data_IF_628274807981
#
_entry.id   IF_628274807981
#
_cell.length_a   1.000
_cell.length_b   1.000
_cell.length_c   1.000
_cell.angle_alpha   90.00
_cell.angle_beta   90.00
_cell.angle_gamma   90.00
#
_symmetry.space_group_name_H-M   'P 1'
#
loop_
_entity.id
_entity.type
_entity.pdbx_description
1 polymer ?
#
# COMPACT_ATOMS: atom_id res chain seq x y z
N UNK A 1 -14.98 -14.09 38.69
CA UNK A 1 -16.11 -13.39 38.02
C UNK A 1 -15.68 -11.77 37.56
N UNK A 2 -15.68 -11.67 36.08
CA UNK A 2 -15.86 -10.44 35.86
C UNK A 2 -15.50 -10.57 34.04
N UNK A 3 -16.55 -10.76 33.36
CA UNK A 3 -16.48 -11.05 31.77
C UNK A 3 -17.27 -9.88 31.17
N UNK A 4 -16.37 -8.55 31.43
CA UNK A 4 -16.90 -7.37 31.29
C UNK A 4 -16.02 -6.42 30.26
N UNK A 5 -14.56 -7.07 30.08
CA UNK A 5 -13.93 -6.10 29.31
C UNK A 5 -13.17 -6.40 28.02
N UNK A 6 -13.66 -7.76 27.86
CA UNK A 6 -13.54 -8.23 26.19
C UNK A 6 -14.50 -7.99 25.02
N UNK A 7 -15.44 -7.11 25.09
CA UNK A 7 -16.52 -6.44 24.03
C UNK A 7 -16.26 -5.33 23.64
N UNK A 8 -14.96 -5.52 22.75
CA UNK A 8 -15.31 -4.15 21.82
C UNK A 8 -14.32 -4.20 20.50
N UNK A 9 -14.75 -5.63 19.77
CA UNK A 9 -14.48 -5.78 18.58
C UNK A 9 -16.04 -5.62 17.80
N UNK A 10 -16.27 -4.19 17.65
CA UNK A 10 -17.26 -3.81 16.78
C UNK A 10 -17.13 -4.48 15.32
N UNK A 11 -17.05 -5.34 15.12
CA UNK A 11 -17.44 -6.17 13.79
C UNK A 11 -18.83 -5.38 12.81
N UNK A 12 -18.43 -4.67 12.42
CA UNK A 12 -19.59 -3.42 11.33
C UNK A 12 -19.13 -4.18 10.00
N UNK A 13 -19.63 -4.61 10.03
CA UNK A 13 -19.72 -5.64 8.75
C UNK A 13 -20.85 -5.09 8.11
N UNK A 14 -20.25 -4.38 7.55
CA UNK A 14 -20.49 -3.61 5.71
C UNK A 14 -20.25 -4.14 4.70
N UNK A 15 -21.39 -4.83 4.75
CA UNK A 15 -21.96 -5.87 3.09
C UNK A 15 -21.63 -4.50 2.14
N UNK A 16 -20.51 -4.65 1.60
CA UNK A 16 -20.04 -3.96 0.26
C UNK A 16 -20.55 -4.74 -0.97
N UNK A 17 -21.77 -4.44 -1.48
CA UNK A 17 -22.74 -4.89 -2.41
C UNK A 17 -21.74 -5.88 -3.78
N UNK A 18 -22.01 -6.91 -3.92
CA UNK A 18 -21.87 -7.92 -5.36
C UNK A 18 -21.86 -6.89 -6.59
N UNK A 19 -20.72 -5.88 -7.15
CA UNK A 19 -20.77 -5.02 -8.27
C UNK A 19 -20.42 -6.21 -9.42
N UNK A 20 -21.15 -6.80 -10.50
CA UNK A 20 -21.10 -7.02 -10.82
C UNK A 20 -20.15 -6.59 -12.22
N UNK A 21 -18.76 -7.73 -12.27
CA UNK A 21 -17.98 -7.73 -13.22
C UNK A 21 -18.28 -7.31 -14.83
N UNK A 22 -18.50 -6.46 -15.12
CA UNK A 22 -18.76 -6.36 -16.60
C UNK A 22 -17.81 -5.84 -17.07
N UNK A 23 -17.22 -7.10 -18.18
CA UNK A 23 -16.09 -6.82 -19.04
C UNK A 23 -16.18 -5.90 -19.98
N UNK A 24 -15.17 -5.02 -19.56
CA UNK A 24 -15.09 -4.32 -20.30
C UNK A 24 -13.84 -4.31 -21.48
N UNK A 25 -14.20 -4.27 -22.83
CA UNK A 25 -13.05 -4.54 -23.88
C UNK A 25 -11.99 -3.84 -23.45
N UNK A 26 -10.82 -4.75 -24.37
CA UNK A 26 -9.21 -3.78 -23.98
C UNK A 26 -9.04 -2.91 -24.96
N UNK A 27 -9.45 -1.58 -24.75
CA UNK A 27 -9.10 -0.87 -25.79
C UNK A 27 -8.80 0.63 -25.25
N UNK A 28 -8.09 1.05 -24.81
CA UNK A 28 -7.42 2.34 -24.69
C UNK A 28 -6.39 2.32 -23.27
N UNK A 29 -5.37 2.68 -23.95
CA UNK A 29 -4.20 3.05 -22.79
C UNK A 29 -4.62 3.74 -21.77
N UNK A 30 -4.77 2.96 -20.35
CA UNK A 30 -5.36 3.31 -18.96
C UNK A 30 -4.75 4.83 -19.02
N UNK A 31 -5.27 5.31 -18.66
CA UNK A 31 -4.85 7.09 -18.29
C UNK A 31 -4.05 6.72 -17.07
N UNK A 32 -2.94 7.64 -17.30
CA UNK A 32 -2.12 7.37 -15.93
C UNK A 32 -2.90 8.01 -14.65
N UNK A 33 -4.43 8.91 -14.48
CA UNK A 33 -5.00 9.37 -13.60
C UNK A 33 -5.53 8.16 -12.90
N UNK A 34 -5.47 7.00 -13.60
CA UNK A 34 -6.38 5.54 -13.42
C UNK A 34 -5.64 5.11 -12.74
N UNK A 35 -4.41 4.80 -13.36
CA UNK A 35 -3.56 3.43 -12.88
C UNK A 35 -2.97 4.17 -11.40
N UNK A 36 -2.59 5.50 -11.53
CA UNK A 36 -2.00 6.13 -9.85
C UNK A 36 -3.20 5.70 -8.55
N UNK A 37 -4.54 6.57 -8.93
CA UNK A 37 -5.17 5.89 -8.13
C UNK A 37 -5.68 4.59 -7.72
N UNK A 38 -5.66 3.80 -8.61
CA UNK A 38 -5.31 2.06 -7.99
C UNK A 38 -4.68 1.66 -7.99
N UNK A 39 -3.32 2.49 -7.86
CA UNK A 39 -1.86 1.70 -7.13
C UNK A 39 -2.00 2.17 -5.41
N UNK A 40 -2.66 3.58 -5.40
CA UNK A 40 -2.71 4.02 -4.18
C UNK A 40 -3.49 3.29 -3.32
N UNK A 41 -5.08 2.63 -3.85
CA UNK A 41 -5.96 2.08 -3.25
C UNK A 41 -5.41 0.65 -2.63
N UNK A 42 -4.11 0.15 -3.94
CA UNK A 42 -3.86 -1.02 -3.64
C UNK A 42 -2.57 -0.99 -2.19
N UNK A 43 -1.92 0.23 -2.25
CA UNK A 43 -1.39 0.89 -0.92
C UNK A 43 -1.68 0.82 0.12
N UNK A 44 -2.94 1.44 0.19
CA UNK A 44 -4.05 1.15 1.32
C UNK A 44 -4.32 0.32 1.78
N UNK A 45 -5.28 -0.83 1.17
CA UNK A 45 -5.42 -2.23 1.23
C UNK A 45 -4.38 -2.83 1.59
N UNK A 46 -2.99 -3.16 1.41
CA UNK A 46 -1.57 -3.41 1.91
C UNK A 46 -2.03 -2.70 2.96
N UNK A 47 -1.50 -1.94 3.41
CA UNK A 47 -1.35 -0.91 4.96
C UNK A 47 -2.25 -1.37 5.41
N UNK A 48 -3.41 -1.06 5.69
CA UNK A 48 -4.47 -1.81 6.06
C UNK A 48 -4.60 -3.73 6.92
N UNK A 49 -4.38 -4.32 5.77
CA UNK A 49 -4.01 -6.08 5.87
C UNK A 49 -2.67 -6.31 6.71
N UNK A 50 -1.48 -5.70 6.65
CA UNK A 50 -0.87 -5.48 7.87
C UNK A 50 -0.75 -5.15 9.03
N UNK A 51 -1.50 -4.23 9.34
CA UNK A 51 -2.09 -3.69 10.73
C UNK A 51 -3.08 -4.36 11.62
N UNK A 52 -3.73 -5.28 10.55
CA UNK A 52 -4.96 -6.13 10.77
C UNK A 52 -3.84 -7.33 11.39
N UNK A 53 -2.70 -7.81 10.77
CA UNK A 53 -1.87 -8.90 11.35
C UNK A 53 -1.34 -8.51 12.46
N UNK A 54 -0.23 -6.97 12.75
CA UNK A 54 -0.27 -7.10 13.75
C UNK A 54 -0.98 -6.48 14.91
N UNK A 55 -2.10 -6.44 14.97
CA UNK A 55 -3.75 -6.75 15.87
C UNK A 55 -3.61 -8.15 16.41
N UNK A 56 -3.36 -8.93 15.45
CA UNK A 56 -3.98 -10.51 15.54
C UNK A 56 -2.42 -10.81 16.31
N UNK A 57 -1.53 -10.54 16.50
CA UNK A 57 -0.06 -10.91 17.06
C UNK A 57 -0.13 -9.96 18.34
N UNK A 58 -0.73 -8.74 18.19
CA UNK A 58 -0.71 -8.07 19.82
C UNK A 58 -1.96 -8.88 20.68
N UNK A 59 -3.54 -9.83 20.25
CA UNK A 59 -4.24 -10.02 20.80
C UNK A 59 -3.64 -11.76 21.19
N UNK A 60 -3.06 -12.33 20.67
CA UNK A 60 -2.26 -13.56 20.71
C UNK A 60 -1.29 -13.68 21.86
N UNK A 61 -0.49 -12.29 21.99
CA UNK A 61 0.22 -11.61 23.27
C UNK A 61 0.23 -11.39 24.04
N UNK A 62 -1.25 -10.61 24.17
CA UNK A 62 -2.27 -10.68 25.27
C UNK A 62 -2.55 -11.80 26.10
N UNK A 63 -3.25 -12.93 25.50
CA UNK A 63 -3.96 -13.85 26.08
C UNK A 63 -2.68 -14.91 26.27
N UNK A 64 -1.61 -14.90 25.75
CA UNK A 64 -0.18 -15.85 26.48
C UNK A 64 -0.01 -15.03 27.92
N UNK A 65 -0.30 -13.99 27.57
CA UNK A 65 0.25 -12.89 28.90
C UNK A 65 -0.49 -12.95 29.86
N UNK A 66 -1.99 -13.13 29.69
CA UNK A 66 -3.46 -13.77 30.04
C UNK A 66 -3.37 -14.54 30.92
N UNK A 67 -2.51 -15.98 30.60
CA UNK A 67 -2.41 -17.45 30.85
C UNK A 67 -1.46 -17.17 31.74
N UNK A 68 -0.02 -16.16 31.89
CA UNK A 68 0.80 -15.78 32.64
C UNK A 68 0.45 -15.43 33.72
N UNK A 69 -0.10 -14.27 33.78
CA UNK A 69 -0.78 -13.77 35.24
C UNK A 69 -1.51 -14.83 35.75
N UNK A 70 -2.67 -15.67 34.99
CA UNK A 70 -3.16 -16.59 36.22
C UNK A 70 -2.00 -17.73 36.90
N UNK A 71 -0.85 -18.09 35.83
CA UNK A 71 -0.07 -18.78 36.57
C UNK A 71 0.88 -18.22 37.74
N UNK A 72 0.85 -16.92 37.88
CA UNK A 72 1.87 -15.90 38.90
C UNK A 72 0.98 -15.64 39.79
N UNK A 73 -0.34 -15.71 39.78
CA UNK A 73 -1.10 -14.98 40.75
C UNK A 73 -1.35 -16.54 41.63
N UNK A 74 -1.81 -17.94 40.88
CA UNK A 74 -1.43 -19.26 42.02
C UNK A 74 0.07 -18.99 42.65
N UNK A 75 1.02 -18.77 41.78
CA UNK A 75 2.30 -19.24 42.49
C UNK A 75 2.61 -18.04 43.35
N UNK A 76 1.88 -16.98 43.70
CA UNK A 76 1.72 -15.97 44.46
C UNK A 76 0.97 -16.44 45.69
N UNK A 77 -0.35 -17.33 45.40
CA UNK A 77 -1.22 -17.42 46.67
C UNK A 77 -0.58 -18.97 47.26
N UNK A 78 0.21 -19.68 46.36
CA UNK A 78 0.95 -20.92 46.77
C UNK A 78 2.50 -20.21 47.73
N UNK A 79 3.37 -19.71 47.03
CA UNK A 79 4.26 -18.75 47.91
C UNK A 79 3.78 -17.85 49.06
N UNK A 80 2.48 -17.02 49.01
CA UNK A 80 1.93 -16.77 50.49
C UNK A 80 1.75 -17.99 51.63
N UNK A 81 1.33 -18.95 51.27
CA UNK A 81 0.96 -19.77 52.17
C UNK A 81 1.86 -20.60 52.44
N UNK A 82 3.11 -20.91 52.15
CA UNK A 82 4.40 -20.98 52.18
C UNK A 82 5.32 -20.35 53.32
N UNK A 83 5.27 -19.31 52.91
CA UNK A 83 5.37 -17.98 54.15
C UNK A 83 4.70 -17.55 55.25
N UNK A 84 3.32 -18.05 55.63
CA UNK A 84 2.65 -18.27 56.13
C UNK A 84 3.10 -19.49 57.48
N UNK A 85 3.10 -20.64 56.84
CA UNK A 85 3.53 -21.67 57.71
C UNK A 85 5.15 -21.58 58.21
N UNK A 86 5.88 -21.31 56.97
CA UNK A 86 7.51 -20.64 57.75
C UNK A 86 7.43 -20.31 59.11
N UNK A 87 6.83 -18.98 58.67
CA UNK A 87 6.79 -17.62 59.53
C UNK A 87 6.06 -18.49 61.09
N UNK A 88 5.22 -19.30 60.92
CA UNK A 88 4.72 -20.60 61.94
C UNK A 88 5.82 -21.35 63.05
N UNK A 89 6.49 -21.42 61.67
CA UNK A 89 7.66 -22.80 62.20
C UNK A 89 8.48 -21.72 62.97
N UNK A 90 9.51 -21.00 61.99
CA UNK A 90 10.32 -19.94 62.71
C UNK A 90 9.89 -19.77 64.31
N UNK A 91 8.63 -19.06 64.32
CA UNK A 91 8.21 -18.81 66.02
C UNK A 91 7.96 -19.63 66.93
N UNK A 92 7.61 -20.87 66.46
CA UNK A 92 7.39 -22.12 67.32
C UNK A 92 8.80 -22.65 67.49
N UNK A 93 9.30 -22.67 67.29
CA UNK A 93 11.12 -22.97 67.14
C UNK A 93 11.90 -21.90 68.14
N UNK A 94 11.53 -20.78 68.13
CA UNK A 94 11.94 -19.81 68.92
C UNK A 94 11.28 -19.99 69.91
N UNK A 95 10.22 -20.26 70.00
CA UNK A 95 9.26 -20.37 71.42
C UNK A 95 10.06 -21.26 72.00
N UNK A 96 10.17 -22.54 71.22
CA UNK A 96 10.75 -23.61 72.04
C UNK A 96 12.28 -23.80 72.87
N UNK A 97 12.77 -23.11 71.73
CA UNK A 97 14.10 -22.23 71.81
C UNK A 97 14.35 -21.74 73.37
N UNK A 98 13.78 -20.64 73.42
CA UNK A 98 13.44 -19.66 74.33
C UNK A 98 12.98 -20.28 75.79
N UNK A 99 12.32 -21.03 75.97
CA UNK A 99 11.65 -21.88 76.86
C UNK A 99 12.41 -22.90 77.43
N UNK A 100 14.06 -23.74 76.63
CA UNK A 100 14.81 -24.44 76.98
C UNK A 100 15.79 -23.65 77.55
N UNK A 101 16.01 -22.10 76.91
CA UNK A 101 16.72 -21.41 77.48
C UNK A 101 16.60 -20.95 78.89
N UNK A 102 15.50 -20.48 79.28
CA UNK A 102 15.05 -20.11 80.07
C UNK A 102 14.52 -20.91 81.04
N UNK A 103 14.51 -22.12 80.70
CA UNK A 103 14.88 -23.29 81.91
C UNK A 103 15.68 -23.51 82.50
N UNK A 104 16.81 -23.11 81.31
CA UNK A 104 18.41 -23.21 81.99
C UNK A 104 18.47 -22.02 83.05
N UNK A 105 18.01 -20.75 82.51
CA UNK A 105 18.55 -20.13 83.52
C UNK A 105 17.80 -19.77 84.70
N UNK A 106 16.44 -20.16 85.13
CA UNK A 106 15.29 -19.89 86.00
C UNK A 106 15.23 -21.14 87.06
N UNK A 107 15.58 -22.37 86.82
CA UNK A 107 15.57 -23.39 86.87
C UNK A 107 16.73 -23.61 87.68
N UNK A 108 17.41 -22.77 89.02
CA UNK A 108 18.54 -23.22 89.05
C UNK A 108 19.00 -24.11 90.10
N UNK A 109 19.01 -25.05 89.32
CA UNK A 109 19.22 -26.77 89.71
C UNK A 109 18.49 -27.34 88.61
N UNK A 110 16.78 -27.48 88.58
CA UNK A 110 16.03 -28.57 88.18
C UNK A 110 15.81 -29.20 86.63
N UNK A 111 16.86 -28.45 85.40
CA UNK A 111 17.00 -29.72 84.45
C UNK A 111 18.26 -30.00 83.73
N UNK A 112 18.86 -29.20 82.88
CA UNK A 112 20.26 -29.28 82.37
C UNK A 112 21.46 -29.00 83.02
N UNK A 113 21.29 -28.15 84.05
CA UNK A 113 22.10 -28.02 85.30
C UNK A 113 22.50 -28.90 86.21
N UNK A 114 21.07 -29.48 87.10
CA UNK A 114 20.94 -30.44 87.59
C UNK A 114 21.14 -31.78 86.72
N UNK A 115 21.02 -32.12 85.42
CA UNK A 115 21.48 -33.31 84.66
C UNK A 115 22.94 -33.97 84.85
N UNK A 116 23.86 -31.97 84.52
CA UNK A 116 25.41 -31.90 84.59
C UNK A 116 26.03 -32.36 85.64
N UNK A 117 25.20 -31.95 86.93
CA UNK A 117 25.80 -31.75 88.17
C UNK A 117 25.93 -32.81 88.75
N UNK A 118 24.91 -33.36 88.17
CA UNK A 118 24.27 -35.17 89.02
C UNK A 118 25.01 -36.02 88.06
N UNK A 119 26.41 -35.76 87.61
CA UNK A 119 27.28 -37.01 86.94
C UNK A 119 28.26 -37.28 88.44
N UNK A 120 28.25 -38.71 87.69
CA UNK A 120 29.02 -39.24 88.66
C UNK A 120 30.48 -39.54 88.90
N UNK A 121 30.65 -38.98 87.57
CA UNK A 121 32.31 -38.84 87.24
C UNK A 121 32.60 -37.35 85.96
N UNK A 122 33.90 -37.33 85.65
CA UNK A 122 34.58 -35.61 85.52
C UNK A 122 33.98 -36.50 83.74
N UNK A 123 34.54 -38.10 83.33
CA UNK A 123 33.74 -37.84 82.00
C UNK A 123 32.63 -38.07 81.51
N UNK A 124 32.39 -38.43 82.72
CA UNK A 124 30.11 -38.21 82.91
C UNK A 124 30.10 -37.03 82.30
N UNK A 125 30.40 -35.92 83.25
CA UNK A 125 30.05 -34.34 83.46
C UNK A 125 30.56 -34.02 81.44
N UNK A 126 32.02 -34.20 81.17
CA UNK A 126 32.09 -33.84 80.38
C UNK A 126 30.90 -34.03 78.92
N UNK A 127 30.37 -35.79 79.04
CA UNK A 127 29.54 -35.94 77.97
C UNK A 127 28.34 -35.01 78.05
N UNK A 128 27.76 -35.12 79.23
CA UNK A 128 26.51 -34.43 79.31
C UNK A 128 26.97 -32.72 78.61
N UNK A 129 27.69 -31.97 78.75
CA UNK A 129 28.13 -31.04 78.45
C UNK A 129 28.27 -30.97 77.18
N UNK A 130 28.82 -31.66 76.80
CA UNK A 130 28.97 -32.04 74.44
C UNK A 130 27.44 -31.98 74.63
N UNK A 131 26.31 -32.90 74.81
CA UNK A 131 25.28 -33.33 74.13
C UNK A 131 24.11 -32.39 74.38
N UNK A 132 24.64 -30.87 75.57
CA UNK A 132 23.80 -30.09 75.79
C UNK A 132 23.91 -29.32 74.78
N UNK A 133 25.34 -28.92 74.71
CA UNK A 133 25.99 -28.56 73.42
C UNK A 133 25.53 -28.37 72.47
N UNK A 134 25.62 -29.58 71.54
CA UNK A 134 25.11 -30.54 70.62
C UNK A 134 23.37 -29.90 70.49
N UNK A 135 22.69 -29.97 71.62
CA UNK A 135 21.37 -29.81 71.19
C UNK A 135 21.38 -28.43 71.02
N UNK A 136 21.76 -27.59 72.09
CA UNK A 136 21.46 -25.87 71.78
C UNK A 136 22.44 -25.45 70.09
N UNK A 137 23.15 -26.31 69.68
CA UNK A 137 23.89 -26.20 68.17
C UNK A 137 22.56 -26.10 66.85
N UNK A 138 21.96 -27.34 67.36
CA UNK A 138 21.10 -28.06 66.43
C UNK A 138 19.59 -26.98 66.68
N UNK A 139 19.60 -26.62 67.60
CA UNK A 139 18.17 -25.80 67.68
C UNK A 139 18.36 -24.27 67.20
N UNK A 140 20.03 -23.94 67.38
CA UNK A 140 20.09 -22.92 66.28
C UNK A 140 20.44 -22.79 65.30
N UNK A 141 21.04 -24.17 64.66
CA UNK A 141 21.07 -24.30 63.28
C UNK A 141 19.70 -24.21 62.44
N UNK A 142 18.63 -25.15 63.03
CA UNK A 142 17.17 -25.29 62.30
C UNK A 142 16.45 -23.85 62.63
N UNK A 143 17.18 -22.71 63.59
CA UNK A 143 16.17 -21.11 63.27
C UNK A 143 16.88 -20.60 62.60
N UNK A 144 18.15 -20.80 62.15
CA UNK A 144 18.77 -19.95 60.79
C UNK A 144 18.42 -20.71 59.75
N UNK A 145 18.27 -22.16 59.80
CA UNK A 145 17.98 -22.33 58.51
C UNK A 145 16.49 -21.62 57.90
N UNK A 146 15.43 -22.11 59.24
CA UNK A 146 14.53 -21.79 58.61
C UNK A 146 14.25 -19.95 58.31
N UNK A 147 14.98 -19.38 58.70
CA UNK A 147 15.02 -17.80 58.61
C UNK A 147 15.60 -17.65 57.30
N UNK A 148 16.47 -18.43 57.16
CA UNK A 148 17.12 -18.22 55.54
C UNK A 148 15.71 -18.24 54.39
N UNK A 149 15.48 -19.70 54.87
CA UNK A 149 14.39 -20.26 53.72
C UNK A 149 13.24 -19.22 53.82
N UNK A 150 12.80 -18.70 54.65
CA UNK A 150 11.52 -17.54 54.96
C UNK A 150 12.48 -16.18 54.28
N UNK A 151 13.30 -15.84 53.93
CA UNK A 151 14.06 -14.84 53.34
C UNK A 151 14.30 -15.22 52.05
N UNK A 152 14.26 -16.47 51.50
CA UNK A 152 14.18 -16.98 49.93
C UNK A 152 12.76 -16.79 49.78
N UNK A 153 11.63 -16.88 50.09
CA UNK A 153 10.40 -17.47 50.06
C UNK A 153 9.91 -15.88 49.59
N UNK A 154 10.24 -14.79 50.54
CA UNK A 154 9.90 -14.02 50.56
C UNK A 154 10.81 -13.12 48.97
N UNK A 155 12.17 -13.01 48.72
CA UNK A 155 12.46 -12.95 47.72
C UNK A 155 11.72 -13.29 46.54
N UNK A 156 11.14 -14.45 46.25
CA UNK A 156 10.72 -15.16 45.37
C UNK A 156 9.30 -14.70 45.36
N UNK A 157 8.30 -14.10 46.22
CA UNK A 157 7.33 -13.45 46.00
C UNK A 157 7.45 -12.25 45.80
N UNK A 158 7.83 -11.66 46.23
CA UNK A 158 8.51 -10.09 45.29
C UNK A 158 8.87 -10.04 44.20
N UNK A 159 9.66 -11.38 43.60
CA UNK A 159 10.08 -11.13 41.95
C UNK A 159 8.04 -11.54 41.53
N UNK A 160 7.94 -12.26 42.12
CA UNK A 160 6.47 -12.86 41.08
C UNK A 160 5.47 -11.18 40.72
N UNK A 161 5.57 -10.32 42.29
CA UNK A 161 4.72 -9.33 42.02
C UNK A 161 5.22 -8.23 41.27
N UNK A 162 6.41 -8.40 40.91
CA UNK A 162 7.09 -7.65 40.15
C UNK A 162 7.22 -7.88 38.71
N UNK A 163 6.95 -9.27 38.65
CA UNK A 163 6.45 -9.84 37.41
C UNK A 163 5.22 -9.37 37.07
N UNK A 164 4.21 -9.61 38.04
CA UNK A 164 2.77 -9.18 37.75
C UNK A 164 2.61 -8.26 37.50
N UNK A 165 3.46 -6.76 38.20
CA UNK A 165 3.05 -5.73 37.49
C UNK A 165 3.22 -5.20 36.56
N UNK A 166 4.81 -5.77 36.02
CA UNK A 166 4.92 -5.73 34.33
C UNK A 166 3.83 -6.34 33.42
N UNK A 167 3.34 -7.78 33.29
CA UNK A 167 2.18 -7.68 32.61
C UNK A 167 1.15 -6.76 33.07
N UNK A 168 1.22 -6.43 34.21
CA UNK A 168 -0.17 -5.65 34.59
C UNK A 168 0.01 -4.01 33.05
N UNK A 169 1.30 -3.73 33.36
CA UNK A 169 1.20 -2.65 32.50
C UNK A 169 1.65 -2.80 31.03
N UNK A 170 2.36 -3.89 30.95
CA UNK A 170 2.08 -4.34 29.35
C UNK A 170 0.81 -4.36 29.00
N UNK A 171 -0.17 -5.51 29.56
CA UNK A 171 -1.66 -5.45 29.30
C UNK A 171 -2.40 -3.93 28.49
N UNK A 172 -1.89 -2.64 29.39
CA UNK A 172 -2.52 -1.50 29.47
C UNK A 172 -2.13 -1.00 28.11
N UNK A 173 -0.73 -1.26 27.60
CA UNK A 173 0.07 -0.67 26.47
C UNK A 173 -0.31 -1.02 25.47
N UNK A 174 -0.86 -2.43 25.48
CA UNK A 174 -1.35 -3.19 24.76
C UNK A 174 -2.92 -2.81 24.16
N UNK A 175 -3.78 -2.46 25.29
CA UNK A 175 -5.07 -2.20 24.85
C UNK A 175 -4.69 -0.51 24.40
N UNK A 176 -4.22 -0.10 24.56
CA UNK A 176 -3.87 1.77 24.12
C UNK A 176 -3.58 1.29 22.35
N UNK A 177 -2.21 0.24 22.23
CA UNK A 177 -2.14 0.57 21.16
C UNK A 177 -3.26 -0.25 20.34
N UNK A 178 -3.92 -1.33 20.61
CA UNK A 178 -5.03 -2.11 19.89
C UNK A 178 -6.14 -0.84 19.39
N UNK A 179 -6.55 -0.23 20.39
CA UNK A 179 -7.10 1.06 20.60
C UNK A 179 -6.72 2.49 18.84
N UNK A 180 -5.38 2.54 19.16
CA UNK A 180 -5.14 3.58 17.96
C UNK A 180 -4.61 3.12 16.50
N UNK A 181 -4.30 1.89 16.52
CA UNK A 181 -4.57 1.03 15.38
C UNK A 181 -5.81 0.98 14.95
N UNK A 182 -7.09 0.50 15.58
CA UNK A 182 -8.57 0.82 15.31
C UNK A 182 -8.70 1.79 14.50
N UNK A 183 -8.50 2.90 15.32
CA UNK A 183 -9.06 4.25 14.48
C UNK A 183 -8.18 4.74 13.35
N UNK A 184 -6.55 4.29 13.42
CA UNK A 184 -6.04 4.31 12.26
C UNK A 184 -6.64 3.54 10.94
N UNK A 185 -7.02 2.18 10.83
CA UNK A 185 -7.72 1.39 10.39
C UNK A 185 -8.92 1.72 9.98
N UNK A 186 -10.10 2.70 10.93
CA UNK A 186 -11.01 3.64 10.45
C UNK A 186 -10.95 4.42 9.47
N UNK A 187 -9.77 5.29 9.76
CA UNK A 187 -9.27 6.21 9.09
C UNK A 187 -8.91 6.20 7.23
N UNK A 188 -7.98 5.13 7.47
CA UNK A 188 -7.38 4.60 6.20
C UNK A 188 -8.63 3.97 5.17
N UNK A 189 -10.25 2.92 5.95
CA UNK A 189 -10.55 2.60 5.66
C UNK A 189 -11.93 3.91 4.66
N UNK A 190 -11.91 4.51 5.45
CA UNK A 190 -12.76 5.94 4.93
C UNK A 190 -11.76 6.44 3.91
N UNK A 191 -10.48 6.65 4.02
CA UNK A 191 -9.86 7.22 3.03
C UNK A 191 -10.21 6.28 1.67
N UNK A 192 -10.01 5.02 1.66
CA UNK A 192 -10.32 3.87 0.60
C UNK A 192 -11.65 4.06 -0.40
N UNK A 193 -12.50 4.30 0.72
CA UNK A 193 -13.77 4.71 -0.11
C UNK A 193 -13.80 5.98 -0.48
N UNK A 194 -13.56 7.47 -0.33
CA UNK A 194 -12.77 8.41 -1.37
C UNK A 194 -12.71 8.26 -2.45
N UNK A 195 -11.09 7.34 -2.27
CA UNK A 195 -10.42 6.65 -3.31
C UNK A 195 -11.01 5.83 -4.49
N UNK A 196 -11.54 4.60 -3.69
CA UNK A 196 -12.99 4.18 -4.54
C UNK A 196 -14.19 4.81 -5.33
N UNK A 197 -14.23 6.04 -4.94
CA UNK A 197 -15.50 6.75 -5.66
C UNK A 197 -14.82 7.70 -6.57
N UNK A 198 -13.80 8.19 -6.50
CA UNK A 198 -12.78 8.64 -7.29
C UNK A 198 -12.41 7.65 -8.47
N UNK A 199 -12.05 7.06 -8.28
CA UNK A 199 -11.98 5.57 -9.58
C UNK A 199 -12.55 5.40 -10.54
N UNK A 200 -14.17 5.40 -9.44
CA UNK A 200 -15.90 5.56 -10.14
C UNK A 200 -15.75 5.95 -11.32
N UNK A 201 -15.75 7.87 -10.82
CA UNK A 201 -16.35 9.25 -11.38
C UNK A 201 -15.20 8.91 -12.51
N UNK A 202 -13.74 8.54 -12.38
CA UNK A 202 -12.76 8.39 -13.96
C UNK A 202 -13.38 7.70 -14.89
N UNK A 203 -13.75 6.54 -14.18
CA UNK A 203 -13.74 4.79 -15.11
C UNK A 203 -14.96 5.80 -16.03
N UNK A 204 -15.99 6.47 -15.03
CA UNK A 204 -17.36 6.75 -16.05
C UNK A 204 -17.07 8.18 -16.86
N UNK A 205 -16.25 9.19 -16.74
CA UNK A 205 -15.58 10.40 -17.07
C UNK A 205 -14.80 9.78 -18.57
N UNK A 206 -14.26 8.63 -18.67
CA UNK A 206 -13.19 7.57 -19.93
C UNK A 206 -14.30 6.50 -20.34
N UNK A 207 -15.43 6.61 -20.09
CA UNK A 207 -16.23 5.54 -20.82
C UNK A 207 -17.25 6.79 -21.67
N UNK A 208 -17.57 8.20 -21.19
CA UNK A 208 -18.23 9.18 -21.70
C UNK A 208 -17.50 9.88 -22.70
N UNK A 209 -16.26 10.04 -22.63
CA UNK A 209 -15.72 10.47 -23.47
C UNK A 209 -15.44 9.55 -24.93
N UNK A 210 -15.25 8.36 -23.97
CA UNK A 210 -14.93 7.10 -25.47
C UNK A 210 -16.21 7.23 -26.29
N UNK A 211 -17.34 7.20 -25.33
CA UNK A 211 -18.86 7.38 -26.16
C UNK A 211 -18.86 8.54 -26.78
N UNK A 212 -18.42 9.78 -26.32
CA UNK A 212 -18.60 11.28 -27.61
C UNK A 212 -17.70 10.88 -28.62
N UNK A 213 -16.47 10.62 -28.31
CA UNK A 213 -15.41 10.20 -29.53
C UNK A 213 -16.21 8.95 -30.79
N UNK A 214 -16.60 7.84 -29.70
CA UNK A 214 -17.33 7.20 -31.31
C UNK A 214 -18.96 8.25 -31.71
N UNK A 215 -19.62 8.63 -31.08
CA UNK A 215 -20.55 9.21 -31.78
C UNK A 215 -20.46 10.31 -32.57
N UNK A 216 -19.52 10.77 -32.39
CA UNK A 216 -18.35 12.01 -33.31
C UNK A 216 -17.89 11.28 -34.38
N UNK A 217 -17.34 10.18 -34.46
CA UNK A 217 -16.75 9.40 -35.50
C UNK A 217 -17.89 8.75 -36.13
N UNK A 218 -19.03 8.26 -35.83
CA UNK A 218 -20.39 8.26 -36.36
C UNK A 218 -20.93 9.13 -37.47
N UNK A 219 -21.17 10.05 -36.80
CA UNK A 219 -21.46 11.43 -37.21
C UNK A 219 -20.38 12.12 -38.89
N UNK A 220 -19.39 11.52 -37.82
CA UNK A 220 -18.56 11.70 -39.12
C UNK A 220 -18.29 11.18 -40.84
N UNK A 221 -17.88 10.02 -40.07
CA UNK A 221 -18.85 9.37 -41.48
C UNK A 221 -19.93 9.20 -42.06
N UNK A 222 -21.11 9.35 -41.13
CA UNK A 222 -22.27 9.78 -41.83
C UNK A 222 -22.47 11.02 -42.92
N UNK A 223 -22.39 11.89 -42.10
CA UNK A 223 -21.57 12.99 -43.12
C UNK A 223 -20.58 13.20 -44.04
N UNK A 224 -19.88 12.38 -44.06
CA UNK A 224 -18.90 11.84 -45.56
C UNK A 224 -19.56 11.11 -46.54
N UNK A 225 -20.61 10.07 -45.59
CA UNK A 225 -21.42 9.38 -46.91
C UNK A 225 -22.81 10.23 -47.85
N UNK A 226 -23.35 11.01 -46.61
CA UNK A 226 -24.29 12.24 -47.18
C UNK A 226 -23.69 13.09 -48.05
N UNK A 227 -22.64 13.77 -48.21
CA UNK A 227 -22.23 14.46 -48.99
C UNK A 227 -21.86 13.81 -50.31
N UNK A 228 -21.77 12.21 -50.61
CA UNK A 228 -21.71 11.71 -51.53
C UNK A 228 -23.02 11.54 -52.46
N UNK A 229 -24.32 12.05 -51.62
CA UNK A 229 -25.82 12.37 -52.09
C UNK A 229 -26.18 13.31 -52.65
N UNK A 230 -25.31 14.36 -52.45
CA UNK A 230 -25.85 15.59 -52.30
C UNK A 230 -24.56 16.56 -53.42
N UNK A 231 -24.12 16.22 -54.14
CA UNK A 231 -23.44 16.46 -55.28
C UNK A 231 -23.88 16.66 -57.00
N UNK A 232 -24.93 17.55 -57.12
CA UNK A 232 -25.91 17.33 -58.77
C UNK A 232 -23.93 17.52 -59.60
N UNK A 233 -23.64 16.61 -60.16
CA UNK A 233 -22.50 16.16 -60.73
C UNK A 233 -23.41 16.76 -62.51
N UNK A 234 -23.43 18.15 -62.72
CA UNK A 234 -23.39 18.03 -64.02
C UNK A 234 -22.00 16.98 -64.81
N UNK A 235 -22.28 16.27 -65.68
CA UNK A 235 -21.71 16.19 -66.67
C UNK A 235 -20.51 16.83 -67.61
N UNK A 236 -19.73 17.13 -67.10
CA UNK A 236 -18.38 17.43 -67.98
C UNK A 236 -17.55 16.60 -68.97
N UNK A 237 -18.20 16.09 -69.63
CA UNK A 237 -18.09 15.51 -70.82
C UNK A 237 -16.65 16.47 -71.68
N UNK A 238 -15.52 15.71 -71.58
CA UNK A 238 -14.46 15.57 -72.28
C UNK A 238 -13.35 14.84 -71.90
N UNK A 239 -13.32 13.88 -72.51
CA UNK A 239 -12.42 12.64 -72.03
C UNK A 239 -11.11 12.64 -71.72
N UNK A 240 -10.73 12.07 -70.54
CA UNK A 240 -9.65 11.39 -70.46
C UNK A 240 -9.80 10.27 -69.25
N UNK A 241 -9.39 8.96 -69.31
CA UNK A 241 -9.63 8.27 -68.45
C UNK A 241 -9.56 8.03 -66.77
N UNK A 242 -10.07 7.96 -66.05
CA UNK A 242 -9.90 6.86 -64.67
C UNK A 242 -9.61 8.19 -63.77
N UNK A 243 -9.67 9.21 -63.14
CA UNK A 243 -10.03 9.55 -61.82
C UNK A 243 -10.30 9.42 -60.61
N UNK A 244 -9.66 9.05 -59.98
CA UNK A 244 -9.89 8.36 -58.35
C UNK A 244 -11.24 9.61 -57.99
N UNK A 245 -12.35 8.86 -57.16
CA UNK A 245 -12.82 9.97 -56.01
C UNK A 245 -11.98 10.73 -55.68
N UNK A 246 -12.57 11.81 -55.35
CA UNK A 246 -11.60 13.00 -54.44
C UNK A 246 -13.04 13.60 -53.23
N UNK A 247 -12.32 13.79 -52.51
CA UNK A 247 -13.14 14.50 -51.23
C UNK A 247 -13.12 15.83 -51.58
N UNK A 248 -12.28 16.93 -52.29
CA UNK A 248 -12.49 18.35 -52.11
C UNK A 248 -12.01 18.66 -53.08
N UNK A 249 -12.42 19.69 -54.01
CA UNK A 249 -11.64 20.93 -54.74
C UNK A 249 -11.23 21.78 -54.07
N UNK A 250 -9.85 23.08 -54.21
CA UNK A 250 -9.38 23.63 -53.68
C UNK A 250 -9.27 24.40 -55.27
N UNK A 251 -9.58 25.69 -55.50
CA UNK A 251 -9.44 26.73 -56.25
C UNK A 251 -7.63 27.47 -55.72
N UNK A 252 -6.48 27.30 -56.17
CA UNK A 252 -5.02 27.70 -55.49
C UNK A 252 -4.68 28.36 -56.72
N UNK A 253 -3.36 29.60 -56.69
CA UNK A 253 -2.45 30.05 -57.00
C UNK A 253 -1.65 28.92 -57.41
N UNK A 254 -1.29 28.59 -58.26
CA UNK A 254 0.09 27.66 -58.32
C UNK A 254 1.45 28.18 -59.06
N UNK A 255 2.13 28.40 -58.66
CA UNK A 255 3.85 28.73 -59.08
C UNK A 255 4.44 27.30 -58.94
N UNK A 256 5.79 27.27 -59.58
CA UNK A 256 6.53 26.19 -59.94
C UNK A 256 7.80 26.47 -59.60
N UNK A 257 8.44 25.47 -59.47
CA UNK A 257 10.13 25.39 -58.73
C UNK A 257 11.07 24.73 -59.17
N UNK A 258 12.36 24.92 -59.40
CA UNK A 258 13.27 23.36 -59.76
C UNK A 258 14.65 23.74 -59.19
N UNK A 259 15.44 22.85 -58.86
CA UNK A 259 16.64 22.85 -58.15
C UNK A 259 16.79 22.67 -56.64
N UNK A 260 15.74 22.09 -56.41
CA UNK A 260 16.14 22.24 -54.67
C UNK A 260 16.46 20.82 -53.98
N UNK A 261 17.04 20.61 -52.76
CA UNK A 261 18.31 19.26 -52.37
C UNK A 261 17.54 18.91 -51.01
N UNK A 262 15.77 19.51 -50.40
CA UNK A 262 15.50 18.75 -49.39
C UNK A 262 13.97 19.65 -49.65
N UNK A 263 12.94 19.10 -48.68
CA UNK A 263 11.99 19.08 -48.89
C UNK A 263 11.58 19.36 -47.30
N UNK A 264 10.39 20.30 -47.27
CA UNK A 264 10.27 20.07 -45.26
C UNK A 264 9.90 18.99 -44.42
N UNK A 265 9.92 17.56 -45.65
CA UNK A 265 9.39 16.11 -45.15
C UNK A 265 10.74 15.81 -44.84
N UNK A 266 12.12 16.07 -45.22
CA UNK A 266 13.41 15.93 -44.99
C UNK A 266 13.74 14.73 -46.50
N UNK A 267 13.04 14.79 -47.65
CA UNK A 267 12.81 13.77 -48.61
C UNK A 267 13.66 14.92 -50.43
N UNK A 268 13.93 13.96 -51.30
CA UNK A 268 14.70 14.70 -52.36
C UNK A 268 13.12 14.90 -53.16
N UNK A 269 12.70 16.08 -52.90
CA UNK A 269 11.66 17.08 -53.91
C UNK A 269 11.65 15.84 -55.88
N UNK A 270 10.75 15.46 -56.27
CA UNK A 270 10.52 14.62 -57.34
C UNK A 270 9.90 14.94 -58.27
N UNK A 271 9.48 15.10 -59.47
CA UNK A 271 8.50 15.68 -60.45
C UNK A 271 8.55 13.76 -61.37
N UNK A 272 7.76 13.53 -60.93
CA UNK A 272 6.91 12.40 -61.74
C UNK A 272 5.74 12.39 -62.39
N UNK A 273 5.84 12.89 -64.16
CA UNK A 273 4.60 12.91 -64.71
C UNK A 273 3.51 11.54 -64.64
N UNK A 274 4.36 10.90 -64.80
CA UNK A 274 2.90 9.28 -64.65
C UNK A 274 2.64 8.63 -63.33
N UNK A 275 3.31 9.84 -62.69
CA UNK A 275 2.82 9.06 -60.87
C UNK A 275 3.26 10.55 -60.00
N UNK A 276 2.97 10.21 -58.38
CA UNK A 276 3.39 10.79 -57.43
C UNK A 276 4.04 11.89 -57.46
N UNK A 277 4.06 13.66 -57.75
CA UNK A 277 4.91 14.60 -57.71
C UNK A 277 5.20 15.19 -56.42
N UNK A 278 6.34 15.52 -55.43
CA UNK A 278 5.98 16.49 -54.70
C UNK A 278 5.51 18.02 -55.16
N UNK A 279 4.63 18.98 -54.29
CA UNK A 279 4.11 19.67 -53.92
C UNK A 279 4.46 20.58 -52.61
N UNK A 280 4.85 21.70 -52.79
CA UNK A 280 4.65 22.51 -51.57
C UNK A 280 3.22 23.31 -51.58
N UNK A 281 2.66 22.83 -49.82
CA UNK A 281 1.32 23.54 -49.51
C UNK A 281 1.18 24.05 -48.27
N UNK A 282 0.27 25.11 -48.04
CA UNK A 282 -0.11 25.49 -46.99
C UNK A 282 -1.09 23.98 -46.52
N UNK A 283 -0.71 23.64 -45.03
CA UNK A 283 -1.50 22.33 -44.12
C UNK A 283 -2.53 22.85 -44.00
N UNK A 284 -3.23 23.55 -43.32
CA UNK A 284 -4.36 24.20 -43.21
C UNK A 284 -5.27 24.56 -44.12
N UNK A 285 -4.68 24.54 -45.60
CA UNK A 285 -5.91 24.17 -46.79
C UNK A 285 -5.68 23.23 -47.89
N UNK A 286 -4.56 22.69 -47.57
CA UNK A 286 -4.33 21.08 -48.29
C UNK A 286 -3.61 20.46 -47.18
N UNK A 287 -3.97 19.37 -46.62
CA UNK A 287 -3.42 18.48 -45.85
C UNK A 287 -2.20 17.76 -45.65
N UNK A 288 -1.38 18.00 -45.06
CA UNK A 288 -0.17 17.76 -45.42
C UNK A 288 -0.34 16.08 -44.94
N UNK A 289 0.95 15.38 -46.52
CA UNK A 289 0.49 14.21 -47.07
C UNK A 289 -1.03 13.62 -47.78
N UNK A 290 -1.34 14.99 -48.29
CA UNK A 290 -2.64 14.91 -49.02
C UNK A 290 -1.97 14.19 -50.53
N UNK A 291 -2.76 13.14 -51.57
CA UNK A 291 -2.31 13.38 -52.04
C UNK A 291 -3.62 13.54 -53.04
N UNK A 292 -2.87 14.29 -54.33
CA UNK A 292 -3.69 15.15 -55.10
C UNK A 292 -3.97 15.23 -56.41
N UNK A 293 -4.59 15.80 -57.53
CA UNK A 293 -4.42 15.75 -58.42
C UNK A 293 -4.61 17.37 -59.21
N UNK A 294 -3.38 17.92 -59.76
CA UNK A 294 -3.85 19.18 -60.00
C UNK A 294 -3.38 19.47 -61.52
N UNK A 295 -4.36 20.29 -61.62
CA UNK A 295 -4.79 20.53 -63.32
C UNK A 295 -3.77 20.89 -63.90
N UNK A 296 -3.82 20.21 -65.00
CA UNK A 296 -2.69 20.35 -66.23
C UNK A 296 -1.24 19.97 -65.46
N UNK A 297 -0.77 19.16 -64.24
CA UNK A 297 0.42 19.31 -63.41
C UNK A 297 0.33 17.29 -63.00
N UNK A 298 -0.32 16.86 -63.43
CA UNK A 298 -1.29 16.21 -62.58
C UNK A 298 -1.03 15.19 -61.45
N UNK A 299 -0.83 14.12 -60.98
CA UNK A 299 -0.80 13.53 -59.42
C UNK A 299 0.27 14.11 -58.44
N UNK A 300 0.04 14.73 -57.19
CA UNK A 300 1.05 14.55 -56.41
C UNK A 300 0.73 14.74 -54.89
N UNK A 301 1.78 14.51 -54.26
CA UNK A 301 1.68 14.36 -52.60
C UNK A 301 2.30 15.96 -52.04
N UNK A 302 1.50 16.24 -50.81
CA UNK A 302 1.75 17.63 -50.13
C UNK A 302 2.52 16.97 -49.23
N UNK A 303 3.70 16.91 -49.36
CA UNK A 303 5.19 16.48 -48.41
C UNK A 303 5.76 17.97 -48.12
N UNK A 304 5.99 19.01 -48.92
CA UNK A 304 6.62 19.97 -48.27
C UNK A 304 6.00 21.39 -47.87
N UNK A 305 6.18 21.99 -47.37
CA UNK A 305 6.02 23.63 -46.98
C UNK A 305 6.94 24.64 -47.31
N UNK A 306 6.53 25.67 -48.05
CA UNK A 306 7.52 26.84 -48.23
C UNK A 306 6.82 28.01 -47.15
N UNK A 307 7.83 28.94 -46.86
CA UNK A 307 7.85 30.27 -46.28
C UNK A 307 6.85 31.11 -46.74
N UNK A 308 6.20 31.14 -48.15
CA UNK A 308 5.67 31.79 -48.72
C UNK A 308 4.53 31.73 -49.30
N UNK A 309 4.53 29.89 -49.14
CA UNK A 309 3.32 29.19 -49.62
C UNK A 309 2.17 28.99 -48.22
N UNK A 310 1.43 30.20 -48.80
CA UNK A 310 0.42 30.21 -47.52
C UNK A 310 -1.18 30.51 -47.88
N UNK A 311 -2.23 30.31 -47.63
CA UNK A 311 -3.02 30.03 -48.44
C UNK A 311 -3.93 29.35 -49.25
N UNK A 312 -4.70 30.03 -50.16
CA UNK A 312 -5.13 29.52 -51.08
C UNK A 312 -3.69 29.41 -52.81
N UNK A 313 -2.38 28.56 -52.52
CA UNK A 313 -1.08 29.07 -52.70
C UNK A 313 -0.52 28.01 -53.20
N UNK A 314 -0.04 26.98 -53.65
CA UNK A 314 0.63 25.78 -53.68
C UNK A 314 2.29 26.30 -55.16
N UNK A 315 3.21 25.45 -54.48
CA UNK A 315 4.31 25.41 -55.28
C UNK A 315 4.68 24.39 -56.03
N UNK A 316 4.82 24.02 -57.31
CA UNK A 316 5.07 22.72 -57.83
C UNK A 316 6.41 22.65 -58.12
N UNK A 317 6.73 21.16 -57.66
CA UNK A 317 7.89 21.13 -58.12
C UNK A 317 8.40 20.64 -59.21
N UNK A 318 9.66 21.05 -60.50
CA UNK A 318 9.68 20.73 -61.52
C UNK A 318 11.07 20.25 -61.46
N UNK A 319 11.22 19.44 -62.57
CA UNK A 319 12.90 18.92 -63.26
C UNK A 319 13.80 19.93 -63.76
N UNK A 320 13.14 21.04 -64.13
CA UNK A 320 14.33 21.95 -64.81
C UNK A 320 13.65 23.64 -64.64
N UNK A 321 14.23 24.35 -65.08
CA UNK A 321 13.94 25.83 -65.08
C UNK A 321 12.79 26.11 -66.45
N UNK A 322 13.02 25.77 -67.30
CA UNK A 322 12.50 25.51 -68.50
C UNK A 322 10.87 24.93 -68.22
N UNK A 323 10.71 24.08 -67.74
CA UNK A 323 9.77 23.46 -67.28
C UNK A 323 8.56 24.64 -66.62
N UNK A 324 9.11 25.38 -65.14
CA UNK A 324 9.05 26.36 -64.54
C UNK A 324 8.49 27.60 -65.30
N UNK A 325 9.30 27.29 -66.44
CA UNK A 325 9.21 29.04 -67.32
C UNK A 325 7.50 28.80 -68.09
N UNK A 326 7.31 27.42 -68.78
CA UNK A 326 6.80 27.05 -69.81
C UNK A 326 5.12 26.94 -68.53
N UNK A 327 5.51 26.43 -66.91
CA UNK A 327 4.25 26.69 -66.51
C UNK A 327 3.58 28.38 -66.01
N UNK A 328 4.96 29.19 -65.88
CA UNK A 328 4.46 30.12 -65.23
C UNK A 328 3.59 30.22 -63.91
N UNK A 329 2.90 31.26 -63.46
CA UNK A 329 2.26 31.39 -62.45
C UNK A 329 0.77 31.73 -63.03
N UNK A 330 -0.56 30.93 -62.04
CA UNK A 330 -1.72 30.54 -62.94
C UNK A 330 -3.01 29.64 -61.75
N UNK A 331 -3.92 30.33 -62.21
CA UNK A 331 -4.81 29.78 -61.05
C UNK A 331 -5.53 28.39 -61.54
N UNK A 332 -5.40 27.21 -60.82
CA UNK A 332 -6.05 25.89 -61.09
C UNK A 332 -6.23 25.52 -59.98
N UNK A 333 -7.26 24.29 -60.17
CA UNK A 333 -7.67 23.63 -59.68
C UNK A 333 -7.03 22.47 -58.67
N UNK A 334 -7.26 22.22 -57.57
CA UNK A 334 -6.39 21.07 -57.36
C UNK A 334 -7.75 19.98 -56.28
N UNK A 335 -7.52 18.97 -56.84
CA UNK A 335 -8.66 18.01 -56.22
C UNK A 335 -7.64 17.24 -55.42
N UNK A 336 -8.44 16.75 -54.02
CA UNK A 336 -8.12 16.34 -52.93
C UNK A 336 -8.38 14.89 -53.06
N UNK A 337 -7.51 13.89 -53.40
CA UNK A 337 -7.64 12.33 -53.33
C UNK A 337 -8.16 11.90 -51.96
N UNK A 338 -9.29 11.00 -52.14
CA UNK A 338 -9.90 10.14 -51.25
C UNK A 338 -9.14 8.71 -50.56
#
# INVERSE_FOLDING_TARGET
MNKKVLSFIIVLTLILGTGSNSLAAPTAKESGELSETRDQKKEIEQRVNKMDKEIDNIINEIDNNKQRMNKINNDVKETENKLDKIKNNVREKEELFGKRVRAMYISGGSSYLDTILASESLSDFMSRIDTVSKIMKFDKDVVVKLKGEKEAIAKEKENLDKEKDKLTALKKDNELTLSRMNNSIAEEKRTLSKITEKENQIVASEAAKAKEAEENSKKAKEIASAKDSSSNGGTLSRGDSNFGSYSEVVVVEATAYAGDSSTASGDKPNRNPNGYSTIAVDPRVIPWGARVYVEGYGYAIAHDTGGDIKGNRIDLFMNSEAECNSWGRRTVKVYILG
#
